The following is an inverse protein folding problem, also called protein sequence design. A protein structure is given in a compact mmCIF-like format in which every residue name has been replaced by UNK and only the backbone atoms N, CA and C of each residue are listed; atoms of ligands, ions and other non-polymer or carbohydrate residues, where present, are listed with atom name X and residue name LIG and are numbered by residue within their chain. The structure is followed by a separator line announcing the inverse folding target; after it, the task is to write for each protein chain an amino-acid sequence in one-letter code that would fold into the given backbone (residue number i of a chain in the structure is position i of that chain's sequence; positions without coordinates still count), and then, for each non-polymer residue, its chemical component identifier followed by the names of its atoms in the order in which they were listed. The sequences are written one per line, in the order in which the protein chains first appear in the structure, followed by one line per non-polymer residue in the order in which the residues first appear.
data_IF_002600436529
#
_entry.id   IF_002600436529
#
_cell.length_a   1.000
_cell.length_b   1.000
_cell.length_c   1.000
_cell.angle_alpha   90.00
_cell.angle_beta   90.00
_cell.angle_gamma   90.00
#
_symmetry.space_group_name_H-M   'P 1'
#
loop_
_entity.id
_entity.type
_entity.pdbx_description
1 polymer ?
#
# COMPACT_ATOMS: atom_id res chain seq x y z
N UNK A 1 13.34 -4.56 -6.02
CA UNK A 1 13.14 -3.14 -5.85
C UNK A 1 11.73 -3.19 -7.11
N UNK A 2 11.83 -3.06 -8.49
CA UNK A 2 11.05 -3.18 -9.23
C UNK A 2 9.68 -3.29 -9.14
N UNK A 3 9.13 -4.77 -8.04
CA UNK A 3 8.01 -4.71 -8.23
C UNK A 3 7.36 -4.26 -6.88
N UNK A 4 8.24 -3.38 -6.13
CA UNK A 4 7.08 -2.21 -5.14
C UNK A 4 7.23 -1.04 -5.68
N UNK A 5 8.29 -0.49 -6.91
CA UNK A 5 8.55 0.27 -7.47
C UNK A 5 6.81 0.55 -8.37
N UNK A 6 6.53 -1.01 -9.39
CA UNK A 6 5.26 -1.34 -10.08
C UNK A 6 4.02 -1.54 -9.12
N UNK A 7 3.90 -1.85 -8.41
CA UNK A 7 2.74 -1.83 -7.67
C UNK A 7 2.38 -0.30 -6.92
N UNK A 8 3.83 0.12 -6.10
CA UNK A 8 2.93 1.72 -6.03
C UNK A 8 2.58 2.26 -7.18
N UNK A 9 3.20 2.61 -8.18
CA UNK A 9 2.66 3.40 -9.19
C UNK A 9 1.35 2.43 -9.43
N UNK A 10 1.01 1.51 -9.91
CA UNK A 10 -0.24 1.18 -10.29
C UNK A 10 -1.37 1.68 -9.05
N UNK A 11 -1.09 1.51 -7.61
CA UNK A 11 -2.01 1.99 -6.66
C UNK A 11 -2.51 3.15 -7.28
N UNK A 12 -1.09 4.37 -7.35
CA UNK A 12 -1.61 5.92 -7.55
C UNK A 12 -2.09 5.91 -8.35
N UNK A 13 -2.19 5.13 -10.11
CA UNK A 13 -2.48 5.32 -11.23
C UNK A 13 -4.35 4.94 -11.00
N UNK A 14 -4.38 3.68 -10.52
CA UNK A 14 -6.21 3.28 -9.67
C UNK A 14 -7.29 4.83 -8.54
N UNK A 15 -5.51 5.07 -7.84
CA UNK A 15 -6.62 6.51 -7.38
C UNK A 15 -6.94 7.28 -8.23
N UNK A 16 -5.68 8.14 -9.23
CA UNK A 16 -5.79 8.74 -10.33
C UNK A 16 -7.15 8.42 -11.19
N UNK A 17 -7.12 7.45 -11.63
CA UNK A 17 -8.29 6.89 -12.75
C UNK A 17 -9.54 7.11 -12.34
N UNK A 18 -9.61 7.14 -10.84
CA UNK A 18 -11.04 6.89 -9.74
C UNK A 18 -11.36 8.47 -9.06
N UNK A 19 -10.13 9.73 -9.43
CA UNK A 19 -10.67 10.74 -9.23
C UNK A 19 -10.79 10.54 -7.13
N UNK A 20 -9.56 9.90 -6.68
CA UNK A 20 -9.64 9.46 -5.19
C UNK A 20 -8.21 10.45 -4.80
N UNK A 21 -8.95 11.49 -3.83
CA UNK A 21 -7.80 12.43 -3.75
C UNK A 21 -7.06 11.98 -2.16
N UNK A 22 -7.58 11.00 -1.40
CA UNK A 22 -6.89 10.57 -0.48
C UNK A 22 -7.15 8.65 -0.39
N UNK A 23 -5.59 8.51 0.21
CA UNK A 23 -5.28 6.80 0.35
C UNK A 23 -5.14 6.91 1.66
N UNK A 24 -5.87 5.74 1.86
CA UNK A 24 -5.94 5.76 3.85
C UNK A 24 -4.77 3.99 3.91
N UNK A 25 -3.57 4.03 4.23
CA UNK A 25 -3.15 3.03 4.98
C UNK A 25 -3.36 2.39 6.47
N UNK A 26 -4.10 1.68 6.85
CA UNK A 26 -4.45 1.13 8.08
C UNK A 26 -2.89 0.25 8.68
N UNK A 27 -2.19 0.38 9.62
CA UNK A 27 -1.34 -0.17 9.96
C UNK A 27 -1.97 -1.16 11.59
N UNK A 28 -2.01 -2.01 11.40
CA UNK A 28 -2.90 -2.34 12.80
C UNK A 28 -1.63 -4.15 12.93
N UNK A 29 -1.32 -4.00 14.42
CA UNK A 29 -0.50 -5.03 14.67
C UNK A 29 -0.97 -6.57 14.17
N UNK A 30 -0.03 -7.02 13.70
CA UNK A 30 -0.60 -8.48 12.86
C UNK A 30 -1.55 -8.67 11.82
N UNK A 31 -1.77 -7.78 11.20
CA UNK A 31 -2.78 -7.67 9.92
C UNK A 31 -2.54 -8.62 8.75
N UNK A 32 -1.05 -8.23 8.25
CA UNK A 32 -1.11 -9.16 7.30
C UNK A 32 -0.84 -10.71 7.80
N UNK A 33 -0.78 -11.31 9.20
CA UNK A 33 -0.94 -12.93 9.16
C UNK A 33 -2.73 -13.17 9.41
N UNK A 34 -2.89 -12.09 9.29
CA UNK A 34 -4.64 -12.39 9.79
C UNK A 34 -5.45 -12.85 8.38
N UNK A 35 -5.15 -12.16 7.34
CA UNK A 35 -5.67 -11.93 6.07
C UNK A 35 -5.74 -13.42 5.64
N UNK A 36 -7.10 -13.70 4.90
CA UNK A 36 -7.61 -15.06 4.63
C UNK A 36 -7.01 -15.19 3.16
N UNK A 37 -6.10 -16.03 2.83
CA UNK A 37 -5.38 -16.07 1.82
C UNK A 37 -4.40 -17.59 1.92
N UNK A 38 -4.01 -18.15 0.69
CA UNK A 38 -3.75 -19.45 0.34
C UNK A 38 -1.89 -19.69 1.21
N UNK A 39 -1.86 -20.11 2.11
CA UNK A 39 -0.50 -20.18 2.37
C UNK A 39 1.11 -19.53 1.62
N UNK A 40 0.83 -19.93 0.62
CA UNK A 40 1.91 -19.50 -0.32
C UNK A 40 1.82 -18.33 -0.64
N UNK A 41 0.40 -17.88 -1.09
CA UNK A 41 0.42 -16.29 -1.48
C UNK A 41 0.67 -15.97 -0.12
N UNK A 42 0.06 -16.05 1.34
CA UNK A 42 0.08 -15.45 2.13
C UNK A 42 1.82 -15.56 2.55
N UNK A 43 2.42 -16.36 2.43
CA UNK A 43 3.68 -15.50 2.53
C UNK A 43 4.09 -15.03 2.00
N UNK A 44 4.49 -14.98 0.28
CA UNK A 44 4.83 -13.83 -0.52
C UNK A 44 4.56 -12.55 0.02
N UNK A 45 3.26 -12.36 0.80
CA UNK A 45 2.18 -10.98 1.07
C UNK A 45 3.01 -10.97 2.44
N UNK A 46 3.24 -11.80 3.35
CA UNK A 46 3.92 -11.28 4.96
C UNK A 46 5.20 -10.29 4.12
N UNK A 47 5.85 -11.05 3.39
CA UNK A 47 7.47 -10.46 2.98
C UNK A 47 7.42 -9.07 2.36
N UNK A 48 6.58 -8.97 1.82
CA UNK A 48 6.58 -7.32 0.98
C UNK A 48 6.84 -6.12 2.65
N UNK A 49 8.04 -5.51 2.03
CA UNK A 49 8.00 -4.69 3.14
C UNK A 49 7.18 -3.47 2.71
N UNK A 50 6.23 -3.26 3.89
CA UNK A 50 5.29 -2.64 3.97
C UNK A 50 5.50 -1.12 4.21
N UNK A 51 6.17 -1.18 4.89
CA UNK A 51 7.11 0.47 5.44
C UNK A 51 7.53 1.10 3.38
N UNK A 52 8.00 0.74 3.15
CA UNK A 52 8.92 1.00 1.96
C UNK A 52 7.46 0.93 0.95
N UNK A 53 6.61 0.20 0.82
CA UNK A 53 5.81 0.39 -0.22
C UNK A 53 4.97 1.59 -0.40
N UNK A 54 4.40 2.21 0.91
CA UNK A 54 3.75 2.94 1.78
C UNK A 54 4.77 4.20 1.63
N UNK A 55 5.54 4.40 1.72
CA UNK A 55 6.57 5.20 1.57
C UNK A 55 7.01 5.41 -0.22
N UNK A 56 6.90 5.07 -0.87
CA UNK A 56 7.14 5.19 -2.27
C UNK A 56 5.20 5.45 -3.17
N UNK A 57 4.44 4.93 -2.17
CA UNK A 57 3.00 5.11 -2.62
C UNK A 57 2.92 6.35 -2.10
N UNK A 58 3.75 7.26 -1.13
CA UNK A 58 3.41 8.38 -0.43
C UNK A 58 4.32 9.29 -1.44
N UNK A 59 5.45 8.85 -2.19
CA UNK A 59 6.23 10.07 -2.99
C UNK A 59 5.51 10.28 -4.33
N UNK A 60 4.48 9.16 -4.56
CA UNK A 60 3.96 8.74 -5.98
C UNK A 60 2.79 9.77 -6.12
N UNK A 61 1.69 9.20 -4.90
CA UNK A 61 0.59 10.20 -4.91
C UNK A 61 0.88 11.83 -4.78
N UNK A 62 1.98 12.21 -4.08
CA UNK A 62 1.97 14.00 -3.42
C UNK A 62 2.30 14.44 -4.69
N UNK A 63 3.06 13.94 -6.34
CA UNK A 63 3.33 14.26 -7.36
C UNK A 63 1.49 14.80 -8.10
N UNK A 64 0.51 14.02 -7.51
CA UNK A 64 -0.63 14.42 -8.15
C UNK A 64 -1.77 14.79 -7.38
N UNK A 65 -0.80 15.41 -6.04
CA UNK A 65 -1.84 15.99 -5.43
C UNK A 65 -3.08 15.11 -4.56
N UNK A 66 -2.20 14.08 -4.17
CA UNK A 66 -3.01 12.35 -3.82
C UNK A 66 -2.57 12.30 -2.21
N UNK A 67 -3.17 12.53 -1.12
CA UNK A 67 -2.92 12.77 -0.08
C UNK A 67 -2.82 10.87 0.58
N UNK A 68 -1.79 10.98 1.24
CA UNK A 68 -1.62 9.21 1.98
C UNK A 68 -1.43 9.41 3.17
N UNK A 69 -2.38 8.86 4.09
CA UNK A 69 -2.52 9.01 5.56
C UNK A 69 -2.74 7.86 5.82
N UNK A 70 -1.08 6.98 6.85
CA UNK A 70 -0.93 6.33 7.54
C UNK A 70 -1.54 6.55 8.87
N UNK A 71 -2.72 5.13 9.47
CA UNK A 71 -3.55 5.06 10.61
C UNK A 71 -3.37 4.01 10.99
N UNK A 72 -2.76 3.90 12.25
CA UNK A 72 -2.91 2.94 13.47
C UNK A 72 -4.42 2.65 13.71
N UNK A 73 -4.67 1.55 13.55
CA UNK A 73 -6.09 1.44 13.66
C UNK A 73 -6.08 0.33 15.26
N UNK A 74 -6.56 0.57 16.36
CA UNK A 74 -6.57 0.12 17.94
C UNK A 74 -8.14 -0.16 18.25
#
# INVERSE_FOLDING_TARGET
MDFLHRASAKVVGIAQERTIDTIINGKNEGWKMEVDMPKTTKQAFIQIPSATFIEMSRYKAERHGIQVIVREES
#
